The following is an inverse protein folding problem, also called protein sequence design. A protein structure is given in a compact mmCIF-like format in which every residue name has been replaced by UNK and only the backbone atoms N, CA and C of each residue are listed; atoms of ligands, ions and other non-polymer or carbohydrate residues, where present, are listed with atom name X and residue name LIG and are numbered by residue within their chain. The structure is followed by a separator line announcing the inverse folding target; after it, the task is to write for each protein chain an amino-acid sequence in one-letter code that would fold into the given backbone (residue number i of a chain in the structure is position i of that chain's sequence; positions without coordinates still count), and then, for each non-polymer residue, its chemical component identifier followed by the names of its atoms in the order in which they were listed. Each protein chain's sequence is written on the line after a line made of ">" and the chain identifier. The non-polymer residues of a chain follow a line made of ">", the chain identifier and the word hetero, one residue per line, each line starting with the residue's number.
data_IF_201100981634
#
_entry.id   IF_201100981634
#
_cell.length_a   1.000
_cell.length_b   1.000
_cell.length_c   1.000
_cell.angle_alpha   90.00
_cell.angle_beta   90.00
_cell.angle_gamma   90.00
#
_symmetry.space_group_name_H-M   'P 1'
#
loop_
_entity.id
_entity.type
_entity.pdbx_description
1 polymer ?
#
# COMPACT_ATOMS: atom_id res chain seq x y z
N UNK A 1 -9.67 28.33 6.51
CA UNK A 1 -9.08 27.73 5.22
C UNK A 1 -9.19 26.94 4.64
N UNK A 2 -10.17 26.04 5.13
CA UNK A 2 -10.50 24.38 4.59
C UNK A 2 -11.71 24.61 3.57
N UNK A 3 -12.73 25.50 3.60
CA UNK A 3 -13.76 26.04 2.75
C UNK A 3 -13.28 26.61 1.49
N UNK A 4 -12.37 27.66 1.70
CA UNK A 4 -12.02 28.01 0.39
C UNK A 4 -11.23 27.52 -0.57
N UNK A 5 -9.87 26.09 0.42
CA UNK A 5 -9.06 25.32 -0.45
C UNK A 5 -10.31 24.27 -1.19
N UNK A 6 -11.41 24.00 -0.31
CA UNK A 6 -12.25 23.11 -0.81
C UNK A 6 -13.53 23.78 -2.49
N UNK A 7 -13.36 25.13 -2.38
CA UNK A 7 -14.52 25.87 -3.40
C UNK A 7 -12.90 25.68 -4.46
N UNK A 8 -11.86 26.01 -4.15
CA UNK A 8 -10.90 25.86 -5.12
C UNK A 8 -10.70 24.95 -5.84
N UNK A 9 -11.02 23.74 -5.41
CA UNK A 9 -11.15 22.16 -5.50
C UNK A 9 -12.20 21.84 -6.81
N UNK A 10 -13.38 22.21 -6.77
CA UNK A 10 -14.52 22.19 -7.05
C UNK A 10 -14.68 22.25 -8.47
N UNK A 11 -15.10 21.21 -9.33
CA UNK A 11 -15.27 21.19 -10.91
C UNK A 11 -15.97 22.90 -11.49
N UNK A 12 -16.04 23.55 -10.46
CA UNK A 12 -16.67 24.98 -10.88
C UNK A 12 -15.17 25.50 -10.66
N UNK A 13 -15.08 25.43 -9.55
CA UNK A 13 -13.88 26.12 -8.70
C UNK A 13 -12.52 26.26 -9.83
N UNK A 14 -12.33 24.28 -10.10
CA UNK A 14 -11.31 24.01 -11.18
C UNK A 14 -11.51 24.89 -12.94
N UNK A 15 -12.90 24.51 -13.05
CA UNK A 15 -13.55 25.36 -14.40
C UNK A 15 -13.37 26.58 -14.11
N UNK A 16 -13.15 27.91 -13.28
CA UNK A 16 -13.20 29.44 -13.37
C UNK A 16 -11.23 29.26 -13.51
N UNK A 17 -10.90 28.26 -12.98
CA UNK A 17 -9.29 28.82 -12.94
C UNK A 17 -8.27 28.31 -13.96
N UNK A 18 -9.34 27.10 -14.56
CA UNK A 18 -8.50 26.48 -15.77
C UNK A 18 -9.40 27.22 -17.38
N UNK A 19 -10.67 28.45 -16.94
CA UNK A 19 -10.60 28.78 -18.09
C UNK A 19 -10.33 29.95 -19.30
N UNK A 20 -8.75 29.61 -18.17
CA UNK A 20 -7.90 31.19 -18.61
C UNK A 20 -6.61 30.39 -18.48
N UNK A 21 -6.42 28.99 -19.27
CA UNK A 21 -4.94 28.59 -19.49
C UNK A 21 -4.59 28.37 -20.21
N UNK A 22 -3.79 29.30 -20.82
CA UNK A 22 -2.93 29.45 -22.25
C UNK A 22 -2.65 28.20 -23.07
N UNK A 23 -3.69 28.34 -23.94
CA UNK A 23 -3.43 27.17 -25.54
C UNK A 23 -2.32 26.66 -26.06
N UNK A 24 -0.95 26.70 -25.98
CA UNK A 24 0.12 26.73 -26.37
C UNK A 24 1.19 25.89 -25.32
N UNK A 25 1.21 24.59 -25.20
CA UNK A 25 2.61 23.81 -25.15
C UNK A 25 2.66 23.22 -23.50
N UNK A 26 2.02 23.89 -23.06
CA UNK A 26 1.59 23.81 -21.05
C UNK A 26 0.98 24.52 -20.53
N UNK A 27 0.18 23.72 -19.31
CA UNK A 27 -0.66 24.89 -18.98
C UNK A 27 -0.18 25.27 -17.68
N UNK A 28 0.29 26.70 -17.81
CA UNK A 28 0.67 27.28 -16.78
C UNK A 28 -0.43 28.17 -16.98
N UNK A 29 -0.76 29.07 -15.19
CA UNK A 29 -1.70 30.47 -14.84
C UNK A 29 -1.10 30.75 -15.32
N UNK A 30 -1.38 31.95 -16.30
CA UNK A 30 0.25 32.62 -17.24
C UNK A 30 -0.48 34.13 -16.60
N UNK A 31 -1.30 34.57 -15.57
CA UNK A 31 -0.87 36.09 -14.82
C UNK A 31 -0.79 36.20 -13.65
N UNK A 32 -0.19 36.88 -12.72
CA UNK A 32 -0.08 37.10 -11.23
C UNK A 32 -1.31 37.09 -10.58
N UNK A 33 -1.22 37.07 -9.11
CA UNK A 33 -1.88 37.39 -7.85
C UNK A 33 -3.12 38.38 -7.91
N UNK A 34 -3.05 39.08 -8.62
CA UNK A 34 -4.38 40.11 -9.18
C UNK A 34 -5.91 39.41 -9.80
N UNK A 35 -5.88 38.34 -10.67
CA UNK A 35 -6.69 38.07 -11.04
C UNK A 35 -7.51 36.76 -9.81
N UNK A 36 -7.14 36.15 -9.46
CA UNK A 36 -7.04 35.30 -7.79
C UNK A 36 -8.36 36.17 -7.18
N UNK A 37 -7.80 37.87 -7.53
CA UNK A 37 -9.05 38.58 -6.42
C UNK A 37 -10.17 39.05 -6.94
N UNK A 38 -10.30 38.54 -8.77
CA UNK A 38 -11.42 38.49 -8.84
C UNK A 38 -12.06 37.10 -9.34
N UNK A 39 -12.36 36.14 -8.68
CA UNK A 39 -12.89 34.94 -9.29
C UNK A 39 -14.16 35.64 -7.86
N UNK A 40 -15.54 35.63 -8.22
CA UNK A 40 -16.32 35.71 -7.41
C UNK A 40 -16.98 34.49 -7.18
N UNK A 41 -16.51 34.13 -5.20
CA UNK A 41 -17.13 32.39 -5.05
C UNK A 41 -17.91 32.74 -4.10
N UNK A 42 -19.37 32.40 -4.82
CA UNK A 42 -20.16 31.95 -3.59
C UNK A 42 -20.23 31.03 -2.74
N UNK A 43 -19.89 31.82 -1.79
CA UNK A 43 -19.83 31.18 0.02
C UNK A 43 -20.80 31.26 0.72
N UNK A 44 -21.56 29.77 1.15
CA UNK A 44 -22.38 29.78 1.55
C UNK A 44 -21.69 30.22 3.14
N UNK A 45 -23.26 30.12 4.10
CA UNK A 45 -23.43 31.45 5.14
C UNK A 45 -22.57 30.49 6.41
N UNK A 46 -21.49 31.82 7.14
CA UNK A 46 -20.55 30.80 8.06
C UNK A 46 -20.69 29.64 9.30
N UNK A 47 -22.23 29.58 9.34
CA UNK A 47 -22.87 28.32 9.93
C UNK A 47 -22.97 27.14 9.27
N UNK A 48 -22.88 27.50 8.16
CA UNK A 48 -23.37 26.34 7.25
C UNK A 48 -21.28 26.07 6.60
N UNK A 49 -20.54 27.34 6.03
CA UNK A 49 -18.85 26.59 6.08
C UNK A 49 -18.72 26.04 7.41
N UNK A 50 -19.28 26.33 8.55
CA UNK A 50 -18.37 25.25 9.79
C UNK A 50 -18.98 24.14 9.70
N UNK A 51 -19.85 23.38 9.07
CA UNK A 51 -20.68 22.18 9.24
C UNK A 51 -19.74 21.07 8.24
N UNK A 52 -20.12 22.43 7.02
CA UNK A 52 -19.21 21.52 5.57
C UNK A 52 -17.93 20.97 6.20
N UNK A 53 -17.12 21.78 6.73
CA UNK A 53 -15.74 21.98 7.13
C UNK A 53 -15.72 20.75 7.93
N UNK A 54 -16.69 20.99 8.91
CA UNK A 54 -16.75 19.47 9.51
C UNK A 54 -16.82 18.00 9.61
N UNK A 55 -18.04 17.67 8.78
CA UNK A 55 -18.15 16.84 7.93
C UNK A 55 -17.55 16.68 6.79
N UNK A 56 -16.67 17.03 6.08
CA UNK A 56 -15.62 16.64 5.42
C UNK A 56 -14.01 16.35 6.39
N UNK A 57 -14.03 17.12 7.16
CA UNK A 57 -12.74 16.74 8.19
C UNK A 57 -13.26 15.86 8.96
N UNK A 58 -14.00 15.18 9.14
CA UNK A 58 -14.62 14.03 10.10
C UNK A 58 -13.86 12.55 8.80
N UNK A 59 -14.48 13.13 7.90
CA UNK A 59 -14.06 11.76 6.54
C UNK A 59 -12.70 11.58 6.58
N UNK A 60 -11.86 12.94 6.34
CA UNK A 60 -10.69 13.14 5.89
C UNK A 60 -9.45 12.23 7.13
N UNK A 61 -10.39 12.87 8.54
CA UNK A 61 -9.95 12.05 9.92
C UNK A 61 -9.83 10.28 9.85
N UNK A 62 -10.86 9.85 9.28
CA UNK A 62 -11.18 8.79 9.03
C UNK A 62 -9.51 7.79 8.12
N UNK A 63 -9.63 8.63 6.84
CA UNK A 63 -8.74 7.95 6.11
C UNK A 63 -7.68 8.19 6.57
N UNK A 64 -7.11 9.21 7.16
CA UNK A 64 -5.74 9.54 7.64
C UNK A 64 -6.04 8.31 8.95
N UNK A 65 -6.38 8.11 9.79
CA UNK A 65 -6.64 6.64 10.88
C UNK A 65 -6.33 5.45 10.10
N UNK A 66 -7.41 5.42 8.89
CA UNK A 66 -7.09 3.61 7.94
C UNK A 66 -5.58 3.72 7.73
N UNK A 67 -4.95 4.78 7.16
CA UNK A 67 -4.12 4.96 6.52
C UNK A 67 -2.82 4.40 7.44
N UNK A 68 -2.98 4.69 8.76
CA UNK A 68 -2.07 4.75 9.74
C UNK A 68 -2.17 3.51 10.47
N UNK A 69 -3.32 2.69 10.71
CA UNK A 69 -3.33 1.42 10.60
C UNK A 69 -3.09 0.79 10.50
N UNK A 70 -2.94 0.60 8.82
CA UNK A 70 -1.85 0.19 7.39
C UNK A 70 -0.76 0.14 7.84
N UNK A 71 -0.37 1.42 8.10
CA UNK A 71 1.54 1.46 8.22
C UNK A 71 1.52 0.80 9.43
N UNK A 72 0.71 0.63 10.67
CA UNK A 72 0.89 -0.15 12.21
C UNK A 72 0.97 -1.97 11.70
N UNK A 73 0.03 -2.52 10.99
CA UNK A 73 0.23 -3.40 10.95
C UNK A 73 1.16 -3.88 10.22
N UNK A 74 1.51 -3.37 8.63
CA UNK A 74 2.83 -3.52 8.07
C UNK A 74 3.89 -3.49 8.95
N UNK A 75 4.25 -2.83 9.27
CA UNK A 75 5.03 -2.24 10.79
C UNK A 75 5.12 -3.85 11.82
N UNK A 76 4.41 -3.94 12.50
CA UNK A 76 4.18 -5.21 13.13
C UNK A 76 4.67 -6.56 12.13
N UNK A 77 4.01 -6.61 11.26
CA UNK A 77 4.73 -8.14 10.08
C UNK A 77 6.14 -8.38 9.88
N UNK A 78 6.97 -7.22 9.38
CA UNK A 78 7.90 -6.70 9.71
C UNK A 78 8.71 -7.00 10.62
N UNK A 79 8.12 -6.41 11.48
CA UNK A 79 9.14 -6.55 13.32
C UNK A 79 8.82 -8.18 13.63
N UNK A 80 7.97 -9.01 12.89
CA UNK A 80 7.21 -10.08 13.64
C UNK A 80 8.71 -11.05 12.76
N UNK A 81 8.86 -10.75 11.31
CA UNK A 81 9.28 -11.17 10.53
C UNK A 81 11.13 -11.02 10.50
N UNK A 82 11.63 -9.86 11.21
CA UNK A 82 12.87 -9.49 11.61
C UNK A 82 13.28 -10.61 12.87
N UNK A 83 12.29 -10.43 13.85
CA UNK A 83 12.62 -11.00 14.82
C UNK A 83 12.67 -12.82 14.96
N UNK A 84 11.57 -13.26 13.84
CA UNK A 84 12.01 -14.55 13.95
C UNK A 84 13.25 -15.37 13.12
N UNK A 85 13.30 -14.65 11.67
CA UNK A 85 14.46 -15.03 10.93
C UNK A 85 15.75 -14.39 10.72
N UNK A 86 15.71 -13.26 11.10
CA UNK A 86 16.80 -12.23 11.02
C UNK A 86 17.51 -11.90 12.19
N UNK A 87 16.99 -11.60 13.52
CA UNK A 87 17.13 -11.50 14.54
C UNK A 87 18.07 -12.97 15.52
N UNK A 88 17.02 -13.52 15.04
CA UNK A 88 16.34 -15.37 15.92
C UNK A 88 16.10 -14.64 17.05
N UNK A 89 15.47 -13.78 17.38
CA UNK A 89 14.79 -13.62 18.73
C UNK A 89 14.47 -14.79 19.32
N UNK A 90 13.71 -15.58 19.46
CA UNK A 90 13.26 -16.89 20.09
C UNK A 90 13.82 -17.51 20.37
N UNK A 91 15.08 -17.78 19.65
CA UNK A 91 16.30 -18.51 20.20
C UNK A 91 17.27 -17.86 21.50
N UNK A 92 17.46 -16.78 20.93
CA UNK A 92 18.45 -15.72 21.75
C UNK A 92 18.08 -15.85 23.34
N UNK A 93 16.44 -15.40 22.95
CA UNK A 93 15.70 -15.28 24.44
C UNK A 93 15.50 -16.55 25.25
N UNK A 94 15.05 -17.92 24.40
CA UNK A 94 15.70 -19.34 25.15
C UNK A 94 16.91 -19.33 25.29
N UNK A 95 18.04 -18.53 24.71
CA UNK A 95 19.31 -18.75 25.51
C UNK A 95 19.68 -17.97 26.46
N UNK A 96 18.91 -16.68 26.82
CA UNK A 96 19.15 -16.29 27.76
C UNK A 96 18.44 -16.93 29.04
N UNK A 97 17.35 -17.71 28.62
CA UNK A 97 16.39 -17.81 29.73
C UNK A 97 14.95 -17.14 30.02
N UNK A 98 14.69 -16.22 29.23
CA UNK A 98 13.79 -15.20 29.04
C UNK A 98 12.41 -16.15 28.75
N UNK A 99 11.11 -15.67 29.62
CA UNK A 99 9.73 -16.35 29.29
C UNK A 99 9.48 -15.73 28.02
N UNK A 100 8.79 -16.95 27.50
CA UNK A 100 8.16 -16.99 26.16
C UNK A 100 7.35 -16.22 25.57
N UNK A 101 7.26 -15.28 24.57
CA UNK A 101 6.78 -13.99 24.54
C UNK A 101 5.43 -14.61 23.18
N UNK A 102 5.29 -15.78 22.46
CA UNK A 102 4.72 -16.39 21.39
C UNK A 102 4.12 -17.57 22.17
N UNK A 103 3.02 -17.72 21.20
CA UNK A 103 1.96 -18.88 21.80
C UNK A 103 2.77 -19.99 22.02
N UNK A 104 2.21 -21.11 22.86
CA UNK A 104 3.50 -22.51 23.03
C UNK A 104 3.87 -23.23 22.26
N UNK A 105 2.62 -23.51 21.18
CA UNK A 105 3.04 -24.40 19.82
C UNK A 105 4.08 -23.96 18.48
N UNK A 106 4.21 -22.00 18.58
CA UNK A 106 4.94 -21.74 17.89
C UNK A 106 6.21 -21.61 18.77
N UNK A 107 6.15 -21.36 20.12
CA UNK A 107 7.57 -21.12 20.54
C UNK A 107 9.03 -22.15 20.74
N UNK A 108 7.44 -23.45 20.84
CA UNK A 108 8.46 -24.91 20.89
C UNK A 108 8.96 -25.45 18.98
N UNK A 109 9.16 -24.75 18.44
CA UNK A 109 9.17 -24.68 17.19
C UNK A 109 10.81 -24.14 16.62
N UNK A 110 10.99 -23.36 17.73
CA UNK A 110 12.44 -22.64 17.62
C UNK A 110 13.39 -23.35 18.62
N UNK A 111 14.85 -23.72 17.96
CA UNK A 111 15.26 -24.55 18.89
C UNK A 111 15.97 -23.14 20.10
N UNK A 112 16.98 -24.10 21.03
CA UNK A 112 17.30 -23.65 22.26
C UNK A 112 18.39 -23.08 22.13
N UNK A 113 19.20 -22.84 21.24
CA UNK A 113 20.87 -22.13 21.25
C UNK A 113 20.91 -22.14 19.33
N UNK A 114 21.97 -21.05 19.20
CA UNK A 114 22.69 -20.72 17.74
C UNK A 114 23.61 -21.97 17.36
N UNK A 115 23.79 -22.38 16.55
CA UNK A 115 25.03 -23.27 15.88
C UNK A 115 26.47 -22.48 16.29
N UNK A 116 27.47 -22.69 15.68
CA UNK A 116 29.06 -22.11 15.25
C UNK A 116 28.69 -20.89 14.36
N UNK A 117 27.87 -21.13 13.54
CA UNK A 117 27.74 -20.01 12.05
C UNK A 117 26.77 -19.35 12.57
N UNK A 118 26.21 -19.07 13.69
CA UNK A 118 25.42 -17.82 14.77
C UNK A 118 24.29 -17.97 14.11
N UNK A 119 23.41 -19.56 13.29
CA UNK A 119 22.42 -19.08 12.55
C UNK A 119 21.27 -20.92 13.89
N UNK A 120 20.37 -20.36 14.19
CA UNK A 120 19.76 -21.40 15.16
C UNK A 120 19.91 -22.84 14.65
N UNK A 121 20.10 -23.33 15.72
CA UNK A 121 20.50 -25.08 15.72
C UNK A 121 19.48 -25.72 14.67
N UNK A 122 20.28 -26.41 13.97
CA UNK A 122 19.67 -27.61 13.13
C UNK A 122 18.40 -26.48 11.44
N UNK A 123 18.76 -25.58 11.43
CA UNK A 123 18.66 -24.71 10.44
C UNK A 123 19.54 -24.91 9.05
N UNK A 124 19.04 -25.00 8.34
CA UNK A 124 19.88 -25.43 6.82
C UNK A 124 20.35 -23.91 6.11
N UNK A 125 21.39 -24.09 5.62
CA UNK A 125 21.50 -22.86 4.82
C UNK A 125 20.71 -22.98 3.04
N UNK A 126 19.55 -22.55 2.56
CA UNK A 126 19.23 -22.03 1.47
C UNK A 126 19.30 -20.83 0.58
N UNK A 127 19.17 -21.05 -0.62
CA UNK A 127 18.93 -20.08 -1.50
C UNK A 127 17.21 -19.51 -1.70
N UNK A 128 17.48 -18.25 -1.87
CA UNK A 128 16.42 -17.29 -2.72
C UNK A 128 15.51 -18.19 -3.88
N UNK A 129 16.49 -18.53 -4.45
CA UNK A 129 15.75 -19.60 -5.68
C UNK A 129 14.89 -20.71 -4.79
N UNK A 130 15.17 -21.19 -3.79
CA UNK A 130 13.95 -22.57 -3.67
C UNK A 130 13.16 -21.78 -2.66
N UNK A 131 12.85 -20.81 -2.89
CA UNK A 131 11.46 -20.00 -2.10
C UNK A 131 10.59 -19.18 -3.10
N UNK A 132 11.34 -18.74 -4.27
CA UNK A 132 10.95 -18.17 -5.16
C UNK A 132 11.18 -18.02 -6.47
N UNK A 133 10.93 -17.52 -7.63
CA UNK A 133 11.28 -17.52 -8.95
C UNK A 133 10.59 -15.63 -8.72
N UNK A 134 11.33 -14.92 -10.07
CA UNK A 134 11.41 -13.89 -10.63
C UNK A 134 10.64 -13.88 -12.15
N UNK A 135 9.03 -13.74 -11.95
CA UNK A 135 8.63 -13.64 -13.63
C UNK A 135 8.75 -12.27 -14.06
N UNK A 136 9.06 -12.24 -15.62
CA UNK A 136 9.41 -10.70 -16.41
C UNK A 136 7.86 -10.43 -16.50
N UNK A 137 7.95 -9.01 -16.27
CA UNK A 137 6.77 -8.27 -16.73
C UNK A 137 6.38 -8.17 -18.39
N UNK A 138 5.25 -7.54 -19.15
CA UNK A 138 5.28 -7.66 -20.13
C UNK A 138 5.36 -6.01 -20.52
N UNK A 139 5.64 -5.67 -21.55
CA UNK A 139 5.73 -3.98 -22.24
C UNK A 139 4.38 -3.72 -22.74
N UNK A 140 4.31 -2.70 -21.64
CA UNK A 140 2.97 -1.80 -22.06
C UNK A 140 2.71 -0.35 -22.60
N UNK A 141 3.30 0.22 -23.18
CA UNK A 141 3.94 1.62 -23.47
C UNK A 141 2.52 2.26 -23.17
N UNK A 142 2.71 3.66 -22.48
CA UNK A 142 1.55 4.10 -22.26
C UNK A 142 0.35 4.46 -23.50
N UNK A 143 0.58 4.67 -24.67
CA UNK A 143 -0.01 4.76 -25.91
C UNK A 143 -0.82 3.80 -26.16
N UNK A 144 -0.49 2.50 -25.65
CA UNK A 144 -1.13 1.32 -25.74
C UNK A 144 -2.19 0.80 -24.95
N UNK A 145 -2.74 1.70 -24.18
CA UNK A 145 -3.07 1.37 -22.82
C UNK A 145 -4.35 1.86 -23.28
N UNK A 146 -5.32 1.35 -23.22
CA UNK A 146 -6.83 1.70 -22.56
C UNK A 146 -7.50 1.85 -21.72
N UNK A 147 -8.56 2.38 -21.29
CA UNK A 147 -9.45 2.50 -20.58
C UNK A 147 -9.63 2.04 -19.80
N UNK A 148 -9.33 1.61 -18.15
CA UNK A 148 -9.88 0.51 -17.31
C UNK A 148 -9.22 1.02 -15.90
N UNK A 149 -9.75 -0.20 -15.13
CA UNK A 149 -9.14 -0.06 -13.68
C UNK A 149 -8.17 -0.60 -13.48
N UNK A 150 -7.58 -1.87 -14.03
CA UNK A 150 -5.89 -2.36 -13.79
C UNK A 150 -5.21 -1.83 -13.60
N UNK A 151 -4.35 -1.52 -12.32
CA UNK A 151 -3.03 -0.86 -12.34
C UNK A 151 -2.03 -1.70 -12.92
N UNK A 152 -1.22 -0.51 -13.40
CA UNK A 152 -0.10 -1.08 -14.38
C UNK A 152 1.25 -0.97 -13.48
N UNK A 153 2.11 -1.14 -13.12
CA UNK A 153 3.27 -1.58 -12.48
C UNK A 153 4.43 -1.44 -12.89
N UNK A 154 5.28 -0.01 -13.02
CA UNK A 154 6.46 0.15 -13.08
C UNK A 154 7.26 0.14 -11.92
N UNK A 155 8.70 0.11 -12.25
CA UNK A 155 9.76 0.24 -11.00
C UNK A 155 9.24 1.17 -10.13
N UNK A 156 8.86 2.33 -10.65
CA UNK A 156 8.23 3.46 -9.89
C UNK A 156 6.71 3.33 -8.93
N UNK A 157 6.33 1.94 -8.95
CA UNK A 157 4.82 2.10 -8.79
C UNK A 157 3.90 1.83 -9.71
N UNK A 158 2.68 2.48 -9.40
CA UNK A 158 2.13 2.26 -10.20
C UNK A 158 1.86 3.73 -11.62
N UNK A 159 2.34 3.73 -12.90
CA UNK A 159 2.73 4.39 -13.86
C UNK A 159 1.28 4.77 -14.57
N UNK A 160 0.39 4.12 -14.30
CA UNK A 160 -1.02 3.93 -14.85
C UNK A 160 -1.92 3.02 -14.88
N UNK A 161 -3.37 3.16 -15.62
CA UNK A 161 -4.16 2.28 -15.64
C UNK A 161 -4.40 1.28 -17.01
N UNK A 162 -4.46 0.18 -17.14
CA UNK A 162 -5.12 -0.44 -18.32
C UNK A 162 -6.58 -1.41 -17.80
N UNK A 163 -6.91 -1.66 -19.44
CA UNK A 163 -8.26 -2.78 -19.39
C UNK A 163 -8.34 -4.01 -18.70
N UNK A 164 -6.67 -4.89 -19.21
CA UNK A 164 -6.76 -6.04 -19.10
C UNK A 164 -5.56 -6.16 -17.93
N UNK A 165 -5.35 -7.57 -17.26
CA UNK A 165 -4.96 -7.96 -16.29
C UNK A 165 -3.68 -8.92 -16.95
N UNK A 166 -2.31 -8.97 -16.47
CA UNK A 166 -1.19 -9.68 -16.77
C UNK A 166 -1.26 -10.56 -15.86
N UNK A 167 -1.69 -10.16 -14.24
CA UNK A 167 -1.70 -11.23 -13.16
C UNK A 167 -2.92 -10.80 -12.19
N UNK A 168 -3.42 -12.14 -11.89
CA UNK A 168 -4.56 -11.88 -11.03
C UNK A 168 -3.58 -12.21 -9.56
N UNK A 169 -3.95 -11.31 -8.64
CA UNK A 169 -3.54 -10.92 -7.46
C UNK A 169 -4.03 -12.35 -6.38
N UNK A 170 -3.37 -12.38 -5.20
CA UNK A 170 -2.53 -11.50 -4.46
C UNK A 170 -0.96 -11.49 -5.03
N UNK A 171 -0.45 -10.74 -5.57
CA UNK A 171 0.86 -10.65 -6.09
C UNK A 171 2.02 -9.62 -5.69
N UNK A 172 3.24 -9.94 -5.63
CA UNK A 172 4.63 -9.02 -5.14
C UNK A 172 5.39 -8.41 -6.20
N UNK A 173 5.52 -7.73 -6.79
CA UNK A 173 5.92 -6.90 -7.52
C UNK A 173 7.44 -6.22 -7.11
N UNK A 174 8.35 -6.29 -8.04
CA UNK A 174 9.95 -5.67 -7.69
C UNK A 174 10.36 -5.64 -8.69
N UNK A 175 11.15 -4.10 -8.30
CA UNK A 175 11.47 -3.15 -10.01
C UNK A 175 13.07 -3.48 -10.09
N UNK A 176 12.96 -3.49 -11.13
CA UNK A 176 13.85 -4.40 -12.09
C UNK A 176 15.04 -3.31 -12.83
N UNK A 177 14.37 -2.39 -13.42
CA UNK A 177 14.82 -1.52 -13.80
C UNK A 177 14.95 0.24 -13.46
N UNK A 178 15.39 1.28 -13.64
CA UNK A 178 15.11 2.32 -12.27
C UNK A 178 15.15 2.44 -11.08
N UNK A 179 14.13 2.75 -10.39
CA UNK A 179 14.14 2.03 -9.18
C UNK A 179 14.05 0.34 -8.68
N UNK A 180 15.46 0.49 -8.94
CA UNK A 180 15.88 -1.14 -8.72
C UNK A 180 15.51 -1.48 -7.15
N UNK A 181 15.29 -2.98 -7.04
CA UNK A 181 15.03 -3.51 -5.59
C UNK A 181 13.71 -2.50 -5.06
N UNK A 182 12.72 -1.83 -5.68
CA UNK A 182 11.03 -1.39 -5.13
C UNK A 182 10.37 -2.77 -4.59
N UNK A 183 9.62 -2.71 -3.76
CA UNK A 183 8.68 -3.84 -3.69
C UNK A 183 7.44 -3.25 -3.56
N UNK A 184 6.51 -4.31 -4.19
CA UNK A 184 5.18 -3.80 -3.95
C UNK A 184 4.38 -4.84 -4.06
N UNK A 185 3.14 -4.69 -2.83
CA UNK A 185 2.47 -6.02 -2.86
C UNK A 185 0.84 -5.18 -3.49
N UNK A 186 0.39 -5.98 -4.14
CA UNK A 186 -1.05 -5.83 -5.10
C UNK A 186 -1.87 -6.58 -4.69
N UNK A 187 -3.08 -6.74 -4.02
CA UNK A 187 -4.42 -7.59 -3.80
C UNK A 187 -5.09 -7.85 -5.08
N UNK A 188 -5.35 -7.18 -5.77
CA UNK A 188 -5.97 -7.68 -6.65
C UNK A 188 -5.32 -7.80 -8.38
N UNK A 189 -5.95 -7.77 -9.67
CA UNK A 189 -5.82 -7.80 -10.94
C UNK A 189 -4.42 -6.84 -11.43
N UNK A 190 -3.62 -7.01 -12.05
CA UNK A 190 -2.50 -5.87 -12.30
C UNK A 190 -1.59 -6.16 -13.11
N UNK A 191 -1.00 -5.30 -14.19
CA UNK A 191 -0.72 -5.52 -14.81
C UNK A 191 1.21 -4.48 -14.84
N UNK A 192 2.16 -5.80 -14.28
CA UNK A 192 3.49 -5.73 -14.61
C UNK A 192 4.09 -5.71 -15.79
N UNK A 193 4.69 -3.93 -15.80
CA UNK A 193 5.51 -4.02 -17.06
C UNK A 193 7.04 -4.80 -17.17
N UNK A 194 7.41 -4.58 -18.62
CA UNK A 194 9.04 -4.86 -18.64
C UNK A 194 9.95 -4.45 -17.58
N UNK A 195 9.80 -3.37 -16.86
CA UNK A 195 10.48 -2.72 -16.16
C UNK A 195 10.68 -3.12 -14.71
N UNK A 196 9.70 -4.40 -14.12
CA UNK A 196 9.55 -4.67 -13.47
C UNK A 196 9.53 -6.31 -13.45
N UNK A 197 9.84 -7.51 -12.06
CA UNK A 197 9.17 -8.72 -11.91
C UNK A 197 8.68 -8.62 -11.32
N UNK A 198 7.49 -9.87 -11.31
CA UNK A 198 6.42 -10.53 -10.16
C UNK A 198 6.78 -12.05 -9.90
N UNK A 199 6.47 -12.07 -8.68
CA UNK A 199 7.26 -13.40 -7.69
C UNK A 199 6.23 -14.05 -8.02
N UNK A 200 6.68 -15.13 -8.73
CA UNK A 200 5.75 -16.77 -8.04
C UNK A 200 6.81 -17.61 -7.39
N UNK A 201 5.97 -18.04 -6.07
CA UNK A 201 6.18 -18.46 -4.87
C UNK A 201 5.99 -19.49 -4.78
N UNK A 202 7.30 -20.20 -4.08
CA UNK A 202 7.18 -21.94 -4.37
C UNK A 202 7.02 -21.84 -2.32
N UNK A 203 7.37 -21.11 -1.98
CA UNK A 203 6.86 -20.92 -0.55
C UNK A 203 5.54 -19.85 -0.40
N UNK A 204 4.92 -19.73 0.85
CA UNK A 204 3.85 -19.11 1.29
C UNK A 204 4.41 -17.52 0.86
N UNK A 205 3.71 -16.32 0.22
CA UNK A 205 3.32 -15.50 -0.61
C UNK A 205 3.87 -14.13 0.53
N UNK A 206 3.19 -14.02 2.13
CA UNK A 206 3.95 -13.27 2.83
C UNK A 206 5.12 -13.34 3.23
N UNK A 207 5.78 -14.56 3.35
CA UNK A 207 7.15 -14.92 4.06
C UNK A 207 7.53 -14.67 2.36
N UNK A 208 7.67 -14.84 1.41
CA UNK A 208 8.33 -14.46 -0.10
C UNK A 208 8.67 -12.74 0.28
N UNK A 209 7.88 -11.89 0.45
CA UNK A 209 7.55 -10.80 0.20
C UNK A 209 8.62 -10.06 1.36
N UNK A 210 8.79 -10.24 2.98
CA UNK A 210 9.24 -10.08 4.19
C UNK A 210 10.81 -10.63 3.77
N UNK A 211 10.41 -11.45 2.99
CA UNK A 211 12.34 -12.37 2.59
C UNK A 211 12.88 -11.33 1.65
N UNK A 212 12.39 -11.15 0.26
CA UNK A 212 12.58 -9.87 -0.20
C UNK A 212 12.66 -8.58 0.71
N UNK A 213 12.31 -8.19 1.05
CA UNK A 213 12.38 -7.26 1.74
C UNK A 213 13.65 -7.35 2.84
N UNK A 214 13.65 -8.03 3.28
CA UNK A 214 14.50 -8.28 4.13
C UNK A 214 16.28 -8.52 3.36
N UNK A 215 16.44 -8.33 2.04
CA UNK A 215 17.44 -8.49 1.36
C UNK A 215 17.99 -7.00 0.55
N UNK A 216 19.23 -6.86 0.61
CA UNK A 216 19.69 -5.25 0.08
C UNK A 216 19.77 -5.18 -1.44
N UNK A 217 18.25 -5.63 -1.70
CA UNK A 217 17.87 -5.72 -3.62
C UNK A 217 18.41 -4.01 -4.05
N UNK A 218 18.20 -3.35 -3.46
CA UNK A 218 18.48 -1.92 -3.66
C UNK A 218 19.79 -1.26 -4.26
N UNK A 219 20.53 -2.24 -3.64
CA UNK A 219 22.28 -2.00 -3.87
C UNK A 219 22.72 -3.42 -4.73
N UNK A 220 21.62 -4.43 -5.37
CA UNK A 220 22.33 -4.81 -6.09
C UNK A 220 22.26 -4.70 -7.68
N UNK A 221 21.79 -3.05 -7.60
CA UNK A 221 22.29 -2.67 -9.13
C UNK A 221 23.63 -2.80 -9.91
N UNK A 222 23.34 -3.78 -11.23
CA UNK A 222 24.97 -4.68 -11.52
C UNK A 222 25.45 -2.70 -12.29
N UNK A 223 26.67 -2.84 -12.12
CA UNK A 223 27.20 -1.90 -13.85
C UNK A 223 27.27 -2.48 -14.75
N UNK A 224 26.53 -3.15 -15.32
CA UNK A 224 26.36 -3.73 -16.41
C UNK A 224 25.41 -2.40 -17.38
N UNK A 225 26.14 -2.23 -18.75
CA UNK A 225 25.64 -1.44 -19.51
C UNK A 225 23.97 -1.06 -20.01
N UNK A 226 23.12 -2.12 -19.17
CA UNK A 226 21.84 -1.63 -19.25
C UNK A 226 22.02 -1.80 -17.21
N UNK A 227 21.87 -0.66 -16.60
CA UNK A 227 21.54 -0.93 -15.09
C UNK A 227 20.49 -1.40 -14.53
N UNK A 228 20.39 -2.82 -13.42
CA UNK A 228 18.73 -3.02 -13.07
C UNK A 228 19.54 -4.36 -12.02
N UNK A 229 18.21 -4.78 -11.81
CA UNK A 229 18.44 -6.22 -10.54
C UNK A 229 18.51 -7.22 -11.86
N UNK A 230 19.01 -7.85 -10.90
CA UNK A 230 19.62 -9.75 -12.22
C UNK A 230 18.94 -10.39 -11.37
N UNK A 231 17.87 -10.80 -11.39
CA UNK A 231 17.59 -11.73 -10.74
C UNK A 231 18.22 -13.23 -10.29
N UNK A 232 19.02 -13.34 -11.50
CA UNK A 232 20.31 -14.62 -10.54
C UNK A 232 21.21 -14.25 -9.83
N UNK A 233 21.64 -12.70 -9.52
CA UNK A 233 22.09 -12.71 -8.23
C UNK A 233 20.93 -13.03 -7.00
N UNK A 234 20.14 -12.12 -7.23
CA UNK A 234 18.50 -12.73 -6.22
C UNK A 234 18.38 -13.85 -5.68
N UNK A 235 18.74 -14.89 -7.04
CA UNK A 235 18.48 -16.07 -6.49
C UNK A 235 19.52 -16.95 -5.67
N UNK A 236 21.00 -16.08 -5.85
CA UNK A 236 22.06 -16.83 -5.28
C UNK A 236 22.40 -16.57 -3.98
N UNK A 237 21.34 -15.41 -3.64
CA UNK A 237 21.60 -15.30 -2.08
C UNK A 237 21.21 -16.12 -1.30
N UNK A 238 21.99 -16.41 0.03
CA UNK A 238 21.72 -17.74 1.10
C UNK A 238 20.99 -16.86 2.33
N UNK A 239 19.96 -17.55 2.95
CA UNK A 239 19.48 -17.50 4.23
C UNK A 239 19.79 -18.85 5.31
N UNK A 240 19.62 -18.43 6.55
CA UNK A 240 19.14 -19.75 7.43
C UNK A 240 17.55 -19.94 6.76
N UNK A 241 17.88 -21.09 6.73
CA UNK A 241 16.06 -21.84 5.83
C UNK A 241 15.86 -21.99 7.72
N UNK A 242 14.96 -21.15 7.93
CA UNK A 242 13.97 -21.94 8.56
C UNK A 242 13.21 -22.91 8.43
N UNK A 243 12.36 -23.76 9.22
CA UNK A 243 11.60 -25.18 9.35
C UNK A 243 10.10 -24.18 8.56
N UNK A 244 9.66 -25.53 7.74
CA UNK A 244 8.47 -25.03 7.00
C UNK A 244 7.10 -25.22 8.12
N UNK A 245 7.49 -25.39 8.99
CA UNK A 245 6.18 -25.41 10.01
C UNK A 245 6.27 -24.05 10.19
N UNK A 246 7.69 -23.23 10.63
CA UNK A 246 7.52 -21.96 11.46
C UNK A 246 7.50 -20.74 9.80
N UNK A 247 8.08 -21.34 9.05
CA UNK A 247 6.99 -20.81 8.00
C UNK A 247 6.05 -20.33 7.19
N UNK A 248 4.79 -21.61 8.39
CA UNK A 248 3.61 -21.28 7.85
C UNK A 248 3.18 -20.49 9.10
N UNK A 249 3.46 -21.22 9.85
CA UNK A 249 3.04 -20.26 11.13
C UNK A 249 3.14 -18.71 11.00
N UNK A 250 4.37 -18.19 10.50
CA UNK A 250 4.44 -16.58 10.09
C UNK A 250 3.66 -16.68 9.01
N UNK A 251 3.16 -17.34 8.48
CA UNK A 251 2.47 -16.52 7.06
C UNK A 251 1.48 -16.34 6.86
N UNK A 252 0.42 -17.09 8.10
CA UNK A 252 -0.98 -17.55 8.75
C UNK A 252 -1.21 -15.87 9.39
N UNK A 253 -0.23 -15.78 10.18
CA UNK A 253 0.12 -14.23 11.11
C UNK A 253 -0.02 -13.02 10.00
N UNK A 254 0.43 -12.95 9.14
CA UNK A 254 1.29 -12.16 8.62
C UNK A 254 0.02 -11.91 7.44
N UNK A 255 -0.84 -13.38 7.01
CA UNK A 255 -1.98 -12.95 6.60
C UNK A 255 -3.39 -12.45 6.61
N UNK A 256 -3.73 -12.76 8.11
CA UNK A 256 -4.14 -11.62 8.44
C UNK A 256 -4.27 -10.72 8.58
N UNK A 257 -2.91 -10.02 8.49
CA UNK A 257 -2.66 -8.53 8.53
C UNK A 257 -2.74 -7.90 7.66
N UNK A 258 -2.41 -8.66 6.42
CA UNK A 258 -2.86 -8.53 5.28
C UNK A 258 -3.94 -8.18 4.52
N UNK A 259 -4.95 -9.24 5.08
CA UNK A 259 -6.55 -9.24 5.03
C UNK A 259 -7.13 -8.51 5.41
N UNK A 260 -6.82 -7.55 6.91
CA UNK A 260 -7.18 -6.54 7.46
C UNK A 260 -6.37 -5.24 6.73
N UNK A 261 -5.19 -5.25 6.14
CA UNK A 261 -4.50 -4.01 5.06
C UNK A 261 -5.52 -3.98 4.10
N UNK A 262 -6.16 -4.70 3.56
CA UNK A 262 -6.89 -5.03 2.28
C UNK A 262 -7.94 -4.63 2.58
N UNK A 263 -8.85 -4.68 3.70
CA UNK A 263 -10.12 -4.23 3.85
C UNK A 263 -9.90 -2.70 4.53
N UNK A 264 -9.45 -2.23 5.54
CA UNK A 264 -9.06 -1.07 5.68
C UNK A 264 -8.63 0.22 4.73
N UNK A 265 -7.66 -0.65 3.25
CA UNK A 265 -7.59 0.41 2.26
C UNK A 265 -8.87 0.20 1.60
N UNK A 266 -9.73 -0.89 1.16
CA UNK A 266 -11.36 -0.49 0.42
C UNK A 266 -12.22 0.47 1.07
N UNK A 267 -11.73 0.30 2.89
CA UNK A 267 -12.57 1.70 3.38
C UNK A 267 -12.15 2.57 3.04
N UNK A 268 -11.05 3.30 2.88
CA UNK A 268 -10.60 4.48 2.79
C UNK A 268 -10.55 4.72 1.17
N UNK A 269 -10.46 3.76 0.38
CA UNK A 269 -11.05 4.66 -0.65
C UNK A 269 -12.59 4.90 -0.64
N UNK A 270 -13.23 3.99 -0.54
CA UNK A 270 -14.88 4.45 0.00
C UNK A 270 -15.24 5.69 0.46
N UNK A 271 -14.31 6.02 1.68
CA UNK A 271 -14.35 7.27 2.29
C UNK A 271 -13.99 8.22 1.41
N UNK A 272 -12.47 8.16 0.34
CA UNK A 272 -12.40 9.15 -0.04
C UNK A 272 -13.50 9.36 -1.58
N UNK A 273 -13.62 8.42 -2.19
CA UNK A 273 -15.31 9.02 -2.68
C UNK A 273 -15.80 9.12 -2.62
N UNK A 274 -16.33 9.03 -1.54
CA UNK A 274 -17.77 9.99 -0.38
C UNK A 274 -17.20 11.38 -0.54
N UNK A 275 -16.34 11.17 0.43
CA UNK A 275 -15.84 13.01 0.26
C UNK A 275 -16.04 13.66 -0.73
N UNK A 276 -15.26 12.80 -2.22
CA UNK A 276 -15.15 13.82 -3.25
C UNK A 276 -16.77 13.61 -4.01
N UNK A 277 -17.41 12.76 -3.44
CA UNK A 277 -18.84 13.33 -4.14
C UNK A 277 -20.11 14.35 -3.36
N UNK A 278 -19.99 14.31 -1.77
CA UNK A 278 -20.20 15.35 -1.12
C UNK A 278 -19.92 16.73 -0.62
N UNK A 279 -18.09 16.81 -1.33
CA UNK A 279 -17.78 18.16 -1.62
C UNK A 279 -18.59 18.66 -2.60
N UNK A 280 -18.81 18.80 -3.60
CA UNK A 280 -19.34 19.59 -4.74
C UNK A 280 -20.88 20.06 -4.33
N UNK A 281 -21.80 18.79 -3.86
CA UNK A 281 -22.90 19.34 -3.30
C UNK A 281 -23.20 19.63 -2.37
N UNK A 282 -22.16 19.53 -1.29
CA UNK A 282 -22.74 20.71 -0.44
C UNK A 282 -22.06 22.08 -0.10
N UNK A 283 -21.15 22.69 -1.22
CA UNK A 283 -20.80 23.83 -1.92
C UNK A 283 -22.07 24.34 -2.77
N UNK A 284 -22.49 23.51 -3.33
CA UNK A 284 -23.55 24.17 -4.34
C UNK A 284 -25.03 24.44 -3.42
N UNK A 285 -25.14 23.50 -2.04
CA UNK A 285 -26.48 24.06 -2.08
C UNK A 285 -27.21 22.85 -2.18
N UNK A 286 -26.76 21.78 -3.25
CA UNK A 286 -27.65 20.81 -3.68
C UNK A 286 -28.07 19.89 -2.74
N UNK A 287 -27.49 19.25 -1.34
CA UNK A 287 -26.76 18.91 -0.28
C UNK A 287 -27.34 19.54 0.53
N UNK A 288 -28.52 19.09 1.55
CA UNK A 288 -28.53 20.29 2.97
C UNK A 288 -27.79 19.19 4.19
N UNK A 289 -27.33 20.40 4.74
CA UNK A 289 -26.43 20.16 5.85
C UNK A 289 -27.05 18.75 6.57
N UNK A 290 -28.07 19.26 7.05
CA UNK A 290 -29.16 18.21 7.78
C UNK A 290 -29.53 17.10 7.08
N UNK A 291 -29.55 17.39 6.24
CA UNK A 291 -29.73 15.56 5.34
C UNK A 291 -28.09 14.82 5.19
N UNK A 292 -27.20 15.33 4.95
CA UNK A 292 -25.37 15.27 4.88
C UNK A 292 -25.48 14.13 6.52
N UNK A 293 -25.81 14.97 7.32
CA UNK A 293 -25.59 14.71 9.06
C UNK A 293 -26.26 13.01 9.20
N UNK A 294 -27.46 13.25 8.63
CA UNK A 294 -28.47 11.83 8.72
C UNK A 294 -27.81 10.68 8.48
N UNK A 295 -27.22 11.16 6.84
CA UNK A 295 -26.61 10.01 5.78
C UNK A 295 -25.31 10.15 6.40
N UNK A 296 -24.21 10.35 7.53
CA UNK A 296 -23.39 10.21 7.92
C UNK A 296 -23.96 9.05 9.21
N UNK A 297 -24.97 9.44 10.07
CA UNK A 297 -25.09 8.46 11.21
C UNK A 297 -25.97 7.36 11.09
N UNK A 298 -26.72 7.38 9.97
CA UNK A 298 -27.13 6.16 9.56
C UNK A 298 -25.76 4.73 8.85
N UNK A 299 -24.93 5.65 8.01
CA UNK A 299 -23.80 4.92 7.31
C UNK A 299 -22.91 4.35 8.75
N UNK A 300 -22.85 5.42 9.60
CA UNK A 300 -22.00 5.00 11.20
C UNK A 300 -22.80 3.57 11.62
N UNK A 301 -23.96 3.71 11.74
CA UNK A 301 -24.51 2.63 12.15
C UNK A 301 -24.83 1.51 11.82
N UNK A 302 -24.89 1.42 10.28
CA UNK A 302 -25.01 0.68 9.41
C UNK A 302 -23.92 -0.72 9.69
N UNK A 303 -22.59 0.40 9.50
CA UNK A 303 -20.66 -0.09 9.62
C UNK A 303 -20.60 -0.75 11.23
N UNK A 304 -21.34 -0.22 12.57
CA UNK A 304 -21.26 -0.80 13.57
C UNK A 304 -22.39 -2.44 13.78
N UNK A 305 -23.15 -2.31 12.97
CA UNK A 305 -24.22 -3.27 13.32
C UNK A 305 -23.73 -4.55 12.10
N UNK A 306 -22.65 -4.79 11.43
CA UNK A 306 -21.96 -5.52 10.74
C UNK A 306 -20.82 -6.17 11.56
N UNK A 307 -20.60 -5.47 12.48
CA UNK A 307 -19.01 -6.07 12.94
C UNK A 307 -19.46 -6.38 14.75
N UNK A 308 -20.59 -6.25 14.83
CA UNK A 308 -21.26 -7.02 16.26
C UNK A 308 -22.13 -8.21 15.51
N UNK A 309 -21.90 -8.62 14.59
CA UNK A 309 -22.89 -10.07 14.09
C UNK A 309 -21.68 -11.38 14.10
N UNK A 310 -20.20 -11.33 14.50
CA UNK A 310 -19.39 -12.11 15.04
C UNK A 310 -18.84 -12.20 16.29
N UNK A 311 -19.68 -12.59 16.88
CA UNK A 311 -19.65 -12.82 18.76
C UNK A 311 -20.09 -14.36 18.61
#
# INVERSE_FOLDING_TARGET
>A
MTALVQSIHSPEGQHKLLANASQTGVPSIARPSSYLKTIELSLPPLSEQRAIAHILGTLDDKIELNRRRNQTLEAMARALFKDWFVDFGPVRAKMEGREPYLPADIWQLFPDRLDDEGKPEGWQTKRISDYLSLAYGKSLPAGKRHQGDVPVYGSGGITGLHNEALVNGPVVIVGRKGTVGSLYWEDRLCFPIDTVFYVQPEAPLPFCYYLLESLPLRDMNTDAAVPGLNRENVYRLEIAAPPDELISAFAETAARFRESIAAVSREGETLAQLRDTLLPKLISGELRIADAEKFIERTEHQAASQTGSVS
#
